data_IF_418228918865
#
_entry.id   IF_418228918865
#
_cell.length_a   1.000
_cell.length_b   1.000
_cell.length_c   1.000
_cell.angle_alpha   90.00
_cell.angle_beta   90.00
_cell.angle_gamma   90.00
#
_symmetry.space_group_name_H-M   'P 1'
#
loop_
_entity.id
_entity.type
_entity.pdbx_description
1 polymer ?
#
# COMPACT_ATOMS: atom_id res chain seq x y z
N UNK A 1 13.70 23.49 -29.55
CA UNK A 1 12.85 22.42 -30.37
C UNK A 1 13.29 20.87 -30.64
N UNK A 2 12.16 19.85 -29.80
CA UNK A 2 12.52 18.75 -29.17
C UNK A 2 12.98 17.61 -30.50
N UNK A 3 13.96 16.25 -30.75
CA UNK A 3 13.16 15.37 -31.26
C UNK A 3 12.19 14.61 -30.76
N UNK A 4 12.03 13.38 -32.14
CA UNK A 4 11.07 12.56 -32.21
C UNK A 4 12.04 11.11 -32.30
N UNK A 5 11.41 10.33 -30.77
CA UNK A 5 11.61 8.19 -30.84
C UNK A 5 10.70 7.33 -31.19
N UNK A 6 10.21 6.18 -31.43
CA UNK A 6 9.50 5.25 -31.04
C UNK A 6 8.77 5.43 -30.23
N UNK A 7 7.61 5.44 -30.39
CA UNK A 7 6.81 5.22 -28.92
C UNK A 7 7.16 4.38 -28.24
N UNK A 8 6.63 4.19 -26.93
CA UNK A 8 6.62 3.08 -25.91
C UNK A 8 5.40 2.23 -26.29
N UNK A 9 6.09 0.71 -26.22
CA UNK A 9 4.97 -0.25 -27.02
C UNK A 9 3.78 -0.68 -25.90
N UNK A 10 4.72 -0.06 -24.60
CA UNK A 10 3.77 -0.74 -23.23
C UNK A 10 3.84 -2.24 -22.73
N UNK A 11 5.05 -2.80 -23.31
CA UNK A 11 5.50 -3.65 -22.39
C UNK A 11 6.02 -4.16 -21.59
N UNK A 12 5.34 -5.01 -20.68
CA UNK A 12 5.80 -5.18 -18.81
C UNK A 12 6.77 -5.98 -18.90
N UNK A 13 7.71 -5.91 -17.88
CA UNK A 13 8.49 -7.33 -17.23
C UNK A 13 7.82 -8.02 -16.63
N UNK A 14 8.35 -9.27 -16.19
CA UNK A 14 7.65 -10.62 -15.35
C UNK A 14 7.39 -9.59 -14.08
N UNK A 15 7.99 -8.96 -13.80
CA UNK A 15 7.48 -8.08 -12.28
C UNK A 15 6.04 -7.12 -12.65
N UNK A 16 5.45 -6.83 -13.73
CA UNK A 16 4.73 -5.50 -14.32
C UNK A 16 5.06 -4.68 -14.03
N UNK A 17 6.67 -4.07 -14.55
CA UNK A 17 7.05 -2.63 -14.67
C UNK A 17 7.17 -2.94 -16.36
N UNK A 18 7.05 -1.18 -16.69
CA UNK A 18 7.24 -1.27 -18.02
C UNK A 18 8.64 -1.42 -18.39
N UNK A 19 9.00 -1.77 -19.37
CA UNK A 19 10.55 -2.04 -19.98
C UNK A 19 11.17 -0.82 -20.12
N UNK A 20 12.81 -0.77 -19.82
CA UNK A 20 13.00 0.55 -20.04
C UNK A 20 13.08 1.53 -21.26
N UNK A 21 12.63 2.75 -20.90
CA UNK A 21 12.63 3.32 -22.35
C UNK A 21 14.23 3.83 -22.80
N UNK A 22 14.69 3.16 -24.27
CA UNK A 22 16.08 3.30 -24.28
C UNK A 22 17.06 4.57 -23.95
N UNK A 23 15.80 5.55 -24.44
CA UNK A 23 16.39 7.05 -24.45
C UNK A 23 16.09 7.86 -22.95
N UNK A 24 15.99 6.98 -22.02
CA UNK A 24 15.51 7.46 -20.41
C UNK A 24 16.86 6.72 -19.64
N UNK A 25 17.46 7.66 -18.77
CA UNK A 25 17.99 7.27 -17.74
C UNK A 25 17.14 5.93 -17.07
N UNK A 26 18.21 4.92 -16.48
CA UNK A 26 17.80 3.41 -16.12
C UNK A 26 16.88 3.72 -15.23
N UNK A 27 17.47 4.66 -13.96
CA UNK A 27 16.85 5.32 -12.85
C UNK A 27 15.10 5.52 -12.66
N UNK A 28 14.65 6.25 -14.52
CA UNK A 28 13.33 6.29 -14.58
C UNK A 28 12.56 5.25 -15.07
N UNK A 29 12.12 4.48 -13.85
CA UNK A 29 10.87 3.55 -14.24
C UNK A 29 9.04 3.32 -13.79
N UNK A 30 8.40 4.55 -15.01
CA UNK A 30 6.81 4.30 -14.40
C UNK A 30 6.50 3.08 -14.37
N UNK A 31 5.63 2.26 -14.07
CA UNK A 31 4.92 0.78 -14.48
C UNK A 31 3.82 1.32 -14.82
N UNK A 32 3.18 1.98 -14.64
CA UNK A 32 1.68 2.47 -15.39
C UNK A 32 1.84 3.27 -17.00
N UNK A 33 1.08 2.93 -18.31
CA UNK A 33 1.13 3.77 -19.37
C UNK A 33 -0.10 4.33 -19.25
N UNK A 34 -0.09 5.82 -20.04
CA UNK A 34 -0.91 6.36 -19.70
C UNK A 34 -2.54 5.58 -20.33
N UNK A 35 -2.56 5.03 -21.01
CA UNK A 35 -4.05 4.09 -21.09
C UNK A 35 -4.25 3.35 -19.66
N UNK A 36 -3.32 2.73 -18.96
CA UNK A 36 -3.63 2.55 -17.55
C UNK A 36 -3.88 3.13 -16.72
N UNK A 37 -3.15 4.57 -16.76
CA UNK A 37 -3.88 5.94 -15.98
C UNK A 37 -4.84 6.29 -16.40
N UNK A 38 -5.37 6.70 -17.64
CA UNK A 38 -6.95 6.34 -17.72
C UNK A 38 -7.69 5.99 -17.54
N UNK A 39 -7.57 4.38 -17.36
CA UNK A 39 -8.73 3.55 -17.14
C UNK A 39 -9.09 3.43 -15.19
N UNK A 40 -6.99 3.92 -14.94
CA UNK A 40 -7.57 3.83 -13.40
C UNK A 40 -8.38 4.97 -12.61
N UNK A 41 -8.69 6.11 -13.40
CA UNK A 41 -9.03 7.79 -13.00
C UNK A 41 -7.76 8.31 -12.33
N UNK A 42 -7.55 9.47 -13.27
CA UNK A 42 -6.57 10.13 -12.63
C UNK A 42 -6.78 11.33 -12.73
N UNK A 43 -6.68 12.63 -11.70
CA UNK A 43 -6.78 13.69 -11.64
C UNK A 43 -8.70 14.04 -11.22
N UNK A 44 -9.46 13.10 -10.79
CA UNK A 44 -10.41 13.49 -10.57
C UNK A 44 -11.59 13.83 -12.05
N UNK A 45 -10.66 13.04 -12.99
CA UNK A 45 -11.44 13.08 -14.03
C UNK A 45 -11.38 14.36 -15.28
N UNK A 46 -10.77 15.52 -14.82
CA UNK A 46 -10.42 16.63 -15.44
C UNK A 46 -9.60 17.22 -16.09
N UNK A 47 -8.42 16.41 -16.56
CA UNK A 47 -7.09 16.24 -16.34
C UNK A 47 -7.12 16.70 -18.09
N UNK A 48 -7.77 16.16 -18.95
CA UNK A 48 -7.62 16.38 -20.77
C UNK A 48 -9.15 17.33 -20.70
N UNK A 49 -9.73 18.02 -20.03
CA UNK A 49 -10.60 18.82 -20.18
C UNK A 49 -9.87 20.38 -21.35
N UNK A 50 -10.38 20.73 -22.27
CA UNK A 50 -9.77 21.57 -23.31
C UNK A 50 -10.35 22.80 -22.41
N UNK A 51 -11.26 23.00 -21.23
CA UNK A 51 -11.68 24.14 -20.51
C UNK A 51 -10.33 24.66 -19.92
N UNK A 52 -10.19 26.40 -20.20
CA UNK A 52 -9.19 26.78 -18.96
C UNK A 52 -10.19 26.70 -17.64
N UNK A 53 -9.22 26.85 -16.39
CA UNK A 53 -9.79 27.36 -14.83
C UNK A 53 -9.99 28.50 -14.84
N UNK A 54 -10.33 28.72 -13.15
CA UNK A 54 -10.65 30.26 -13.35
C UNK A 54 -9.91 31.25 -13.61
N UNK A 55 -10.18 32.93 -13.50
CA UNK A 55 -9.30 34.09 -13.57
C UNK A 55 -8.33 34.19 -12.92
N UNK A 56 -7.37 34.25 -13.00
CA UNK A 56 -5.75 34.47 -12.38
C UNK A 56 -5.08 33.06 -12.67
N UNK A 57 -5.66 32.31 -13.26
CA UNK A 57 -4.29 30.93 -13.85
C UNK A 57 -3.99 31.60 -15.80
N UNK A 58 -3.21 31.14 -15.53
CA UNK A 58 -1.85 31.30 -17.09
C UNK A 58 -2.60 30.66 -17.98
N UNK A 59 -4.23 29.92 -18.47
CA UNK A 59 -4.63 30.44 -19.44
C UNK A 59 -6.75 30.31 -19.06
N UNK A 60 -6.72 31.56 -18.37
CA UNK A 60 -8.41 31.85 -18.29
C UNK A 60 -9.45 31.99 -19.17
N UNK A 61 -10.69 31.49 -18.92
CA UNK A 61 -11.42 31.06 -20.16
C UNK A 61 -11.72 32.22 -20.94
N UNK A 62 -11.80 33.63 -19.89
CA UNK A 62 -12.22 34.61 -21.02
C UNK A 62 -10.99 35.22 -22.50
N UNK A 63 -10.06 34.87 -22.00
CA UNK A 63 -8.65 34.78 -22.84
C UNK A 63 -8.75 33.53 -24.06
N UNK A 64 -8.74 32.56 -23.29
CA UNK A 64 -8.88 31.93 -24.04
C UNK A 64 -10.21 30.45 -24.50
N UNK A 65 -11.39 31.45 -24.93
CA UNK A 65 -12.63 30.42 -25.44
C UNK A 65 -12.55 29.08 -26.05
N UNK A 66 -11.20 28.80 -26.90
CA UNK A 66 -11.73 27.60 -27.27
C UNK A 66 -10.42 26.62 -26.58
N UNK A 67 -10.05 27.19 -25.61
CA UNK A 67 -9.59 26.10 -24.90
C UNK A 67 -8.14 26.53 -24.12
N UNK A 68 -7.40 25.84 -23.76
CA UNK A 68 -6.09 25.80 -23.27
C UNK A 68 -5.12 25.28 -24.63
N UNK A 69 -4.61 26.07 -24.95
CA UNK A 69 -3.57 26.03 -26.05
C UNK A 69 -2.25 24.74 -25.72
N UNK A 70 -2.33 24.00 -26.59
CA UNK A 70 -1.49 22.53 -26.78
C UNK A 70 -2.19 21.30 -25.84
N UNK A 71 -3.47 21.72 -25.07
CA UNK A 71 -4.37 20.09 -24.49
C UNK A 71 -5.28 20.23 -25.21
N UNK A 72 -5.47 18.87 -25.97
CA UNK A 72 -6.00 17.79 -26.72
C UNK A 72 -5.61 16.66 -26.44
N UNK A 73 -7.34 15.49 -26.57
CA UNK A 73 -6.94 14.38 -26.87
C UNK A 73 -6.79 13.58 -27.82
N UNK A 74 -6.52 14.57 -29.02
CA UNK A 74 -6.31 14.11 -30.44
C UNK A 74 -4.70 13.71 -30.71
N UNK A 75 -4.02 14.37 -29.83
CA UNK A 75 -2.51 14.19 -30.08
C UNK A 75 -2.13 12.82 -29.52
N UNK A 76 -3.07 11.82 -29.09
CA UNK A 76 -2.63 10.77 -28.33
C UNK A 76 -3.38 9.77 -29.31
N UNK A 77 -2.85 8.30 -29.20
CA UNK A 77 -3.32 7.07 -29.76
C UNK A 77 -5.00 7.12 -29.18
N UNK A 78 -5.88 6.60 -30.23
CA UNK A 78 -7.20 6.82 -29.81
C UNK A 78 -7.60 5.54 -28.89
N UNK A 79 -6.42 4.32 -29.19
CA UNK A 79 -6.92 3.47 -28.51
C UNK A 79 -6.63 3.33 -27.38
N UNK A 80 -5.94 4.62 -26.57
CA UNK A 80 -5.73 4.71 -25.09
C UNK A 80 -7.30 4.99 -24.47
N UNK A 81 -7.91 6.10 -25.09
CA UNK A 81 -9.41 6.03 -24.69
C UNK A 81 -10.71 5.35 -24.64
N UNK A 82 -10.08 4.29 -25.34
CA UNK A 82 -11.19 3.10 -26.38
C UNK A 82 -11.77 2.86 -24.75
N UNK A 83 -13.14 2.25 -24.92
CA UNK A 83 -13.35 1.96 -23.24
C UNK A 83 -13.38 2.55 -22.09
N UNK A 84 -12.69 3.63 -22.19
CA UNK A 84 -12.37 4.98 -21.07
C UNK A 84 -13.87 5.13 -21.01
N UNK A 85 -14.76 5.39 -20.20
CA UNK A 85 -15.42 6.48 -19.84
C UNK A 85 -15.30 8.10 -19.89
N UNK A 86 -15.72 9.38 -20.43
CA UNK A 86 -15.31 10.80 -20.88
C UNK A 86 -15.09 10.95 -19.18
N UNK A 87 -15.88 10.57 -18.30
CA UNK A 87 -16.05 11.29 -16.55
C UNK A 87 -14.58 10.98 -16.52
N UNK A 88 -13.72 10.31 -16.87
CA UNK A 88 -12.71 9.92 -16.07
C UNK A 88 -11.03 10.75 -16.89
N UNK A 89 -11.54 11.36 -18.11
CA UNK A 89 -10.46 12.23 -18.70
C UNK A 89 -10.96 13.78 -19.18
N UNK A 90 -12.25 13.85 -19.32
CA UNK A 90 -12.75 15.03 -19.97
C UNK A 90 -13.99 15.91 -18.97
N UNK A 91 -14.15 15.11 -17.46
CA UNK A 91 -15.30 16.08 -16.89
C UNK A 91 -14.53 16.91 -16.61
N UNK A 92 -16.08 18.35 -16.60
CA UNK A 92 -15.47 19.71 -16.09
C UNK A 92 -15.04 20.25 -15.01
N UNK A 93 -15.62 19.22 -13.67
CA UNK A 93 -15.57 19.36 -12.42
C UNK A 93 -14.75 18.52 -11.89
N UNK A 94 -13.85 18.40 -11.14
CA UNK A 94 -13.07 17.22 -10.69
C UNK A 94 -13.73 16.66 -9.26
N UNK A 95 -14.15 15.32 -9.48
CA UNK A 95 -15.03 14.38 -9.07
C UNK A 95 -14.01 13.29 -8.04
N UNK A 96 -13.97 12.95 -7.03
CA UNK A 96 -13.00 12.28 -6.49
C UNK A 96 -13.68 10.36 -6.54
N UNK A 97 -15.08 10.40 -7.02
CA UNK A 97 -15.19 9.03 -7.46
C UNK A 97 -14.67 8.69 -8.93
N UNK A 98 -14.39 9.92 -9.47
CA UNK A 98 -13.76 9.50 -10.46
C UNK A 98 -11.98 9.02 -10.60
N UNK A 99 -11.41 8.70 -8.92
CA UNK A 99 -10.17 8.50 -8.67
C UNK A 99 -10.38 7.09 -8.39
N UNK A 100 -9.15 6.14 -8.61
CA UNK A 100 -8.91 4.71 -8.53
C UNK A 100 -9.22 4.67 -7.01
N UNK A 101 -8.50 5.47 -6.03
CA UNK A 101 -8.80 4.95 -4.29
C UNK A 101 -9.57 6.24 -4.01
N UNK A 102 -10.75 7.20 -4.93
CA UNK A 102 -11.77 7.43 -4.39
C UNK A 102 -11.52 8.84 -3.56
N UNK A 103 -10.15 8.96 -3.13
CA UNK A 103 -9.41 10.45 -2.63
C UNK A 103 -8.76 11.52 -3.68
N UNK A 104 -9.07 12.53 -2.87
CA UNK A 104 -8.54 14.02 -3.17
C UNK A 104 -6.93 13.72 -2.91
N UNK A 105 -6.36 13.97 -4.03
CA UNK A 105 -4.62 13.65 -4.27
C UNK A 105 -4.52 15.10 -5.22
N UNK A 106 -2.92 15.95 -4.69
CA UNK A 106 -2.63 16.82 -5.29
C UNK A 106 -2.87 18.35 -5.14
N UNK A 107 -2.17 19.19 -5.46
CA UNK A 107 -2.63 20.97 -5.85
C UNK A 107 -3.44 20.89 -6.91
N UNK A 108 -4.31 22.07 -7.11
CA UNK A 108 -4.66 22.46 -8.22
C UNK A 108 -4.14 23.19 -9.04
N UNK A 109 -4.48 23.39 -10.41
CA UNK A 109 -3.76 24.35 -11.13
C UNK A 109 -3.03 25.64 -10.86
N UNK A 110 -3.68 26.30 -9.82
CA UNK A 110 -3.17 27.55 -9.37
C UNK A 110 -1.84 27.15 -8.53
N UNK A 111 -2.09 26.29 -7.95
CA UNK A 111 -0.88 25.55 -6.58
C UNK A 111 0.27 25.00 -7.56
N UNK A 112 -0.06 24.68 -8.69
CA UNK A 112 1.15 24.08 -10.04
C UNK A 112 1.94 25.21 -10.00
N UNK A 113 0.94 26.10 -10.53
CA UNK A 113 1.40 27.37 -11.56
C UNK A 113 2.50 28.26 -10.77
N UNK A 114 1.86 28.45 -9.23
CA UNK A 114 2.93 29.29 -8.57
C UNK A 114 4.20 28.33 -7.90
N UNK A 115 3.93 27.08 -7.96
CA UNK A 115 5.02 26.16 -7.93
C UNK A 115 6.03 26.30 -9.00
N UNK A 116 5.59 27.11 -10.18
CA UNK A 116 6.90 26.73 -11.22
C UNK A 116 6.75 25.16 -12.03
N UNK A 117 5.92 24.35 -11.34
CA UNK A 117 5.87 22.74 -12.18
C UNK A 117 4.77 22.84 -13.16
N UNK A 118 4.23 24.29 -14.54
CA UNK A 118 4.21 23.79 -15.76
C UNK A 118 4.81 25.06 -16.46
N UNK A 119 4.62 24.36 -17.48
CA UNK A 119 5.60 25.26 -18.56
C UNK A 119 4.75 25.12 -19.74
N UNK A 120 5.03 26.16 -20.80
CA UNK A 120 4.53 26.36 -22.10
C UNK A 120 4.21 25.15 -23.09
N UNK A 121 5.48 24.20 -22.99
CA UNK A 121 5.70 22.81 -23.55
C UNK A 121 3.90 22.35 -23.22
N UNK A 122 4.02 22.28 -21.46
CA UNK A 122 2.86 20.93 -20.76
C UNK A 122 2.15 21.90 -19.87
N UNK A 123 1.08 21.90 -20.30
CA UNK A 123 0.18 23.34 -19.24
C UNK A 123 -0.24 22.80 -18.58
N UNK A 124 -0.53 21.83 -18.93
CA UNK A 124 -0.89 20.37 -17.98
C UNK A 124 0.14 19.87 -16.56
N UNK A 125 1.12 19.92 -17.09
CA UNK A 125 2.60 19.78 -16.35
C UNK A 125 2.70 17.98 -16.35
N UNK A 126 3.04 17.08 -15.19
CA UNK A 126 4.03 16.07 -15.35
C UNK A 126 3.20 15.25 -16.10
N UNK A 127 1.92 15.03 -15.47
CA UNK A 127 1.25 13.94 -16.62
C UNK A 127 0.90 13.85 -18.20
N UNK A 128 1.11 15.59 -18.85
CA UNK A 128 0.91 15.86 -20.06
C UNK A 128 2.21 15.43 -20.09
N UNK A 129 3.47 16.06 -19.70
CA UNK A 129 4.94 15.31 -20.29
C UNK A 129 4.92 13.72 -20.24
N UNK A 130 4.11 13.26 -19.57
CA UNK A 130 4.29 11.97 -19.34
C UNK A 130 3.87 11.41 -20.88
N UNK A 131 2.53 11.50 -20.82
CA UNK A 131 1.84 11.27 -22.14
C UNK A 131 3.12 11.40 -23.63
N UNK A 132 3.23 12.46 -23.51
CA UNK A 132 3.84 13.03 -24.70
C UNK A 132 5.09 11.90 -25.19
N UNK A 133 6.13 12.56 -23.74
CA UNK A 133 7.33 11.27 -23.61
C UNK A 133 7.10 9.78 -23.81
N UNK A 134 5.81 9.74 -23.54
CA UNK A 134 5.28 8.16 -23.84
C UNK A 134 5.34 8.18 -25.01
N UNK A 135 4.82 8.89 -25.59
CA UNK A 135 4.53 8.83 -27.17
C UNK A 135 5.94 9.01 -27.99
N UNK A 136 6.99 9.25 -27.40
CA UNK A 136 8.41 9.42 -28.19
C UNK A 136 8.77 10.86 -28.15
N UNK A 137 7.69 12.32 -27.60
CA UNK A 137 8.18 13.28 -27.95
C UNK A 137 9.43 13.33 -26.66
N UNK A 138 10.92 14.46 -27.14
CA UNK A 138 11.50 14.39 -26.49
C UNK A 138 12.14 15.94 -26.49
N UNK A 139 12.28 16.65 -25.12
CA UNK A 139 12.90 17.96 -25.23
C UNK A 139 14.22 17.82 -24.73
N UNK A 140 15.10 18.93 -25.91
CA UNK A 140 16.08 18.99 -25.88
C UNK A 140 16.83 20.33 -24.99
N UNK A 141 15.74 21.05 -24.42
CA UNK A 141 16.06 22.49 -23.23
C UNK A 141 16.26 21.90 -21.56
N UNK A 142 16.16 20.59 -21.30
CA UNK A 142 16.70 19.65 -19.96
C UNK A 142 15.38 19.23 -19.84
N UNK A 143 13.81 20.23 -20.13
CA UNK A 143 12.78 19.69 -19.53
C UNK A 143 12.61 18.17 -19.30
N UNK A 144 12.97 17.12 -19.95
CA UNK A 144 13.19 15.57 -19.68
C UNK A 144 13.51 15.41 -18.38
N UNK A 145 14.76 15.93 -18.28
CA UNK A 145 15.35 15.62 -17.18
C UNK A 145 15.36 16.27 -15.98
N UNK A 146 14.65 17.56 -16.02
CA UNK A 146 14.00 17.72 -15.07
C UNK A 146 12.81 17.26 -14.49
N UNK A 147 11.59 16.27 -15.78
CA UNK A 147 10.74 15.56 -14.86
C UNK A 147 10.83 14.39 -14.65
N UNK A 148 11.93 13.61 -15.21
CA UNK A 148 12.85 12.63 -14.83
C UNK A 148 13.15 12.93 -13.30
N UNK A 149 13.88 13.50 -12.98
CA UNK A 149 14.39 13.90 -11.87
C UNK A 149 13.16 14.15 -10.83
N UNK A 150 12.19 15.07 -10.99
CA UNK A 150 10.82 15.29 -10.06
C UNK A 150 10.41 13.72 -9.86
N UNK A 151 10.03 12.70 -10.96
CA UNK A 151 9.79 11.58 -10.81
C UNK A 151 10.16 10.91 -9.80
N UNK A 152 11.81 10.81 -9.97
CA UNK A 152 12.60 10.48 -9.48
C UNK A 152 12.85 10.54 -7.54
N UNK A 153 12.52 11.91 -7.19
CA UNK A 153 12.37 12.70 -5.94
C UNK A 153 11.05 11.81 -5.70
N UNK A 154 10.15 11.67 -6.20
CA UNK A 154 8.47 11.13 -5.56
C UNK A 154 8.63 9.69 -5.83
N UNK A 155 8.34 8.93 -6.92
CA UNK A 155 8.14 7.59 -6.92
C UNK A 155 9.55 6.42 -6.97
N UNK A 156 10.94 7.14 -7.33
CA UNK A 156 11.81 6.17 -7.68
C UNK A 156 12.37 5.93 -6.41
N UNK A 157 13.24 5.27 -6.53
CA UNK A 157 13.97 4.09 -5.49
C UNK A 157 14.24 4.80 -3.66
N UNK A 158 14.35 6.24 -3.74
CA UNK A 158 14.60 7.17 -2.80
C UNK A 158 13.57 7.91 -2.56
N UNK A 159 12.59 7.82 -3.43
CA UNK A 159 11.23 8.57 -3.54
C UNK A 159 10.48 8.94 -2.64
N UNK A 160 10.19 10.13 -2.07
CA UNK A 160 9.71 10.69 -1.29
C UNK A 160 8.32 9.69 -0.59
N UNK A 161 7.39 9.83 -1.78
CA UNK A 161 6.12 9.48 -1.75
C UNK A 161 5.98 7.50 -1.65
N UNK A 162 6.65 7.20 -2.20
CA UNK A 162 7.22 5.51 -2.45
C UNK A 162 7.46 5.21 -1.26
N UNK A 163 8.23 5.78 -0.74
CA UNK A 163 8.97 5.42 0.61
C UNK A 163 8.00 5.73 2.01
N UNK A 164 7.40 6.63 1.99
CA UNK A 164 6.15 6.98 2.53
C UNK A 164 5.21 6.12 2.73
N UNK A 165 4.61 5.51 1.58
CA UNK A 165 3.82 4.49 1.30
C UNK A 165 4.21 3.09 1.88
N UNK A 166 5.64 2.79 1.36
CA UNK A 166 6.13 1.62 1.86
C UNK A 166 5.87 1.30 3.74
N UNK A 167 6.59 2.85 3.95
CA UNK A 167 6.48 3.21 5.69
C UNK A 167 5.60 2.58 6.58
N UNK A 168 4.11 3.06 5.64
CA UNK A 168 2.97 2.75 6.58
C UNK A 168 1.67 1.38 6.37
N UNK A 169 2.70 0.77 5.01
CA UNK A 169 2.04 -1.02 4.98
C UNK A 169 3.22 -1.21 5.51
N UNK A 170 4.38 -1.50 6.16
CA UNK A 170 5.07 -2.06 7.21
C UNK A 170 3.93 -1.27 9.11
N UNK A 171 3.85 -0.27 9.53
CA UNK A 171 3.02 -0.01 10.04
C UNK A 171 1.94 -0.38 10.35
N UNK A 172 1.55 -0.92 9.89
CA UNK A 172 0.34 -1.60 9.59
C UNK A 172 0.13 -2.80 9.58
N UNK A 173 1.19 -3.24 8.81
CA UNK A 173 1.27 -4.94 9.02
C UNK A 173 0.30 -5.77 7.82
N UNK A 174 -0.05 -4.82 6.93
CA UNK A 174 -0.66 -4.68 5.86
C UNK A 174 0.53 -5.21 4.83
N UNK A 175 -0.53 -6.24 3.25
CA UNK A 175 0.36 -6.48 2.40
C UNK A 175 0.31 -5.12 1.36
N UNK A 176 1.07 -5.54 0.72
CA UNK A 176 1.61 -3.98 -0.31
C UNK A 176 0.91 -3.62 -0.91
N UNK A 177 -0.05 -4.13 -1.42
CA UNK A 177 -1.36 -4.20 -2.38
C UNK A 177 -2.48 -4.03 -1.86
N UNK A 178 -2.54 -4.03 -0.30
CA UNK A 178 -3.45 -3.08 0.32
C UNK A 178 -4.51 -1.62 0.33
N UNK A 179 -5.37 -1.49 -0.43
CA UNK A 179 -5.56 -0.07 -1.19
C UNK A 179 -5.91 0.76 0.09
N UNK A 180 -6.35 0.48 1.31
CA UNK A 180 -6.97 1.08 2.34
C UNK A 180 -6.13 1.72 3.01
N UNK A 181 -4.70 1.16 2.60
CA UNK A 181 -3.46 1.76 3.21
C UNK A 181 -2.83 2.75 2.60
N UNK A 182 -3.17 4.36 3.27
CA UNK A 182 -3.05 5.81 2.59
C UNK A 182 -3.18 5.61 1.31
N UNK A 183 -4.57 5.51 1.03
CA UNK A 183 -5.23 5.96 -0.26
C UNK A 183 -4.60 7.46 -1.38
N UNK A 184 -4.56 8.20 -0.35
CA UNK A 184 -4.37 9.63 -0.79
C UNK A 184 -2.55 9.56 -1.67
N UNK A 185 -1.68 8.71 -0.68
CA UNK A 185 -0.53 8.69 -1.72
C UNK A 185 0.03 7.39 -2.80
N UNK A 186 -1.71 6.90 -2.34
CA UNK A 186 -1.47 5.62 -3.72
C UNK A 186 -1.73 6.60 -5.12
N UNK A 187 -3.06 7.39 -4.89
CA UNK A 187 -3.59 8.55 -5.52
C UNK A 187 -2.49 9.45 -6.30
N UNK A 188 -1.49 9.54 -5.36
CA UNK A 188 -0.50 10.83 -5.98
C UNK A 188 0.78 9.88 -6.56
N UNK A 189 0.96 9.02 -6.36
CA UNK A 189 1.88 7.83 -6.97
C UNK A 189 0.75 7.78 -8.35
N UNK A 190 0.28 6.85 -8.63
CA UNK A 190 -0.96 7.28 -9.85
C UNK A 190 -1.13 8.44 -10.77
N UNK A 191 -1.09 8.99 -10.24
CA UNK A 191 -0.90 10.56 -10.66
C UNK A 191 1.00 10.59 -11.35
N UNK A 192 1.56 10.01 -10.75
CA UNK A 192 2.64 9.76 -11.29
C UNK A 192 3.46 8.79 -12.12
N UNK A 193 2.57 8.50 -13.09
CA UNK A 193 2.47 6.39 -13.42
C UNK A 193 3.19 5.33 -12.61
N UNK A 194 2.64 5.68 -11.36
CA UNK A 194 3.49 4.75 -10.66
C UNK A 194 2.38 3.96 -9.39
N UNK A 195 2.32 2.58 -9.69
CA UNK A 195 1.85 1.51 -8.54
C UNK A 195 2.69 0.55 -7.45
N UNK A 196 2.56 0.79 -6.13
CA UNK A 196 3.62 -0.12 -5.70
C UNK A 196 3.64 -1.32 -5.96
N UNK A 197 4.46 -1.84 -6.69
CA UNK A 197 4.69 -3.47 -6.44
C UNK A 197 5.32 -4.36 -5.34
N UNK A 198 5.29 -5.73 -5.62
CA UNK A 198 5.88 -6.65 -4.43
C UNK A 198 7.39 -6.03 -4.30
N UNK A 199 8.01 -6.11 -5.60
CA UNK A 199 9.39 -6.11 -5.35
C UNK A 199 9.73 -4.69 -5.12
N UNK A 200 9.45 -3.88 -5.14
CA UNK A 200 9.33 -2.50 -4.66
C UNK A 200 9.50 -2.17 -3.30
N UNK A 201 8.46 -2.95 -3.02
CA UNK A 201 7.91 -3.24 -1.52
C UNK A 201 8.99 -3.76 -0.41
N UNK A 202 9.66 -5.29 -1.03
CA UNK A 202 10.51 -5.70 -0.47
C UNK A 202 11.71 -5.09 -0.49
N UNK A 203 12.22 -4.45 -1.93
CA UNK A 203 13.37 -3.89 -2.10
C UNK A 203 13.22 -2.42 -0.80
N UNK A 204 12.28 -1.66 -0.85
CA UNK A 204 12.29 -0.43 -0.10
C UNK A 204 12.48 -0.59 1.50
N UNK A 205 11.39 -1.64 1.97
CA UNK A 205 11.26 -2.00 2.99
C UNK A 205 12.45 -2.28 4.37
N UNK A 206 13.38 -2.69 3.35
CA UNK A 206 14.76 -2.85 4.41
C UNK A 206 15.11 -1.56 4.29
N UNK A 207 15.28 -0.25 3.46
CA UNK A 207 15.76 0.58 3.61
C UNK A 207 14.91 1.34 4.41
N UNK A 208 13.46 1.24 4.57
CA UNK A 208 12.96 1.90 5.74
C UNK A 208 12.62 1.67 6.91
N UNK A 209 13.01 0.73 7.34
CA UNK A 209 13.40 -0.17 8.68
C UNK A 209 14.74 0.47 9.16
N UNK A 210 15.90 0.39 8.13
CA UNK A 210 17.02 1.21 8.18
C UNK A 210 17.32 2.54 8.58
N UNK A 211 16.30 3.31 7.68
CA UNK A 211 16.26 4.73 8.22
C UNK A 211 15.13 5.37 7.78
N UNK A 212 13.84 5.16 8.00
CA UNK A 212 12.59 5.19 8.11
C UNK A 212 12.26 6.34 7.18
N UNK A 213 11.55 6.79 7.15
CA UNK A 213 10.46 7.59 5.58
C UNK A 213 10.02 9.26 6.34
N UNK A 214 10.03 9.90 5.22
CA UNK A 214 9.77 11.30 6.02
C UNK A 214 8.84 11.74 6.37
N UNK A 215 7.72 10.82 6.83
CA UNK A 215 6.55 11.10 7.74
C UNK A 215 6.15 9.78 8.86
N UNK A 216 7.48 9.20 8.75
CA UNK A 216 7.27 7.66 9.49
C UNK A 216 8.93 7.50 9.97
N UNK A 217 9.24 8.34 10.84
CA UNK A 217 10.82 8.46 11.29
C UNK A 217 11.05 7.10 11.87
N UNK A 218 12.30 6.40 11.88
CA UNK A 218 12.60 5.22 12.79
C UNK A 218 12.11 4.73 13.43
N UNK A 219 12.06 5.34 14.59
CA UNK A 219 11.57 5.48 16.20
C UNK A 219 10.49 4.87 16.32
N UNK A 220 9.50 5.46 15.32
CA UNK A 220 7.85 4.93 15.23
C UNK A 220 7.98 3.26 14.47
N UNK A 221 8.54 3.71 13.89
CA UNK A 221 8.73 1.92 13.02
C UNK A 221 9.24 0.65 13.76
N UNK A 222 10.28 1.36 14.52
CA UNK A 222 10.91 0.09 15.65
C UNK A 222 9.72 -0.04 16.64
N UNK A 223 9.20 0.92 17.39
CA UNK A 223 7.92 1.10 18.50
C UNK A 223 6.83 -0.03 17.85
N UNK A 224 6.73 -0.19 16.61
CA UNK A 224 5.01 -0.95 16.11
C UNK A 224 5.72 -2.46 15.93
N UNK A 225 7.19 -2.25 15.16
CA UNK A 225 7.88 -3.67 14.95
C UNK A 225 8.25 -4.45 15.99
N UNK A 226 9.16 -4.17 17.52
CA UNK A 226 9.45 -4.94 18.68
C UNK A 226 8.21 -5.72 19.08
N UNK A 227 7.26 -5.12 19.22
CA UNK A 227 6.11 -5.65 20.06
C UNK A 227 5.40 -7.18 19.13
N UNK A 228 5.12 -7.32 17.85
CA UNK A 228 4.64 -7.27 16.96
C UNK A 228 5.98 -9.00 16.83
N UNK A 229 7.45 -8.72 16.98
CA UNK A 229 8.53 -9.33 16.52
C UNK A 229 8.21 -10.60 17.96
N UNK A 230 8.35 -9.93 19.24
CA UNK A 230 7.86 -10.58 20.66
C UNK A 230 6.55 -11.63 20.19
N UNK A 231 5.28 -10.90 19.99
CA UNK A 231 4.14 -11.91 19.94
C UNK A 231 4.56 -12.95 18.94
N UNK A 232 4.93 -12.96 18.06
CA UNK A 232 5.19 -14.20 16.77
C UNK A 232 5.98 -15.01 17.55
N UNK A 233 7.16 -14.66 18.32
CA UNK A 233 8.25 -15.36 18.75
C UNK A 233 7.75 -16.17 19.87
N UNK A 234 6.56 -15.61 20.86
CA UNK A 234 5.98 -16.29 21.44
C UNK A 234 4.55 -16.99 21.12
N UNK A 235 4.02 -16.88 20.00
CA UNK A 235 3.30 -17.75 19.04
C UNK A 235 4.06 -18.65 19.09
N UNK A 236 5.04 -18.56 18.17
CA UNK A 236 5.63 -20.03 17.68
C UNK A 236 6.25 -21.07 18.58
N UNK A 237 6.72 -20.11 19.67
CA UNK A 237 7.56 -20.92 20.77
C UNK A 237 6.20 -21.98 21.21
N UNK A 238 5.18 -21.46 21.32
CA UNK A 238 3.65 -22.26 21.84
C UNK A 238 3.22 -23.15 20.98
N UNK A 239 3.60 -22.35 19.67
CA UNK A 239 2.75 -23.90 18.67
C UNK A 239 3.89 -24.98 18.58
N UNK A 240 5.16 -24.97 18.59
CA UNK A 240 6.11 -25.78 18.72
C UNK A 240 6.01 -26.60 20.13
N UNK A 241 6.34 -26.05 21.32
CA UNK A 241 5.37 -27.04 22.85
C UNK A 241 3.67 -27.76 22.17
N UNK A 242 2.87 -27.40 21.69
CA UNK A 242 1.77 -28.08 21.45
C UNK A 242 2.19 -29.34 20.40
N UNK A 243 3.05 -28.77 19.53
CA UNK A 243 3.87 -29.78 18.53
C UNK A 243 4.50 -31.06 19.19
N UNK A 244 5.36 -31.00 20.72
CA UNK A 244 5.87 -31.76 21.57
C UNK A 244 5.05 -32.29 22.23
N UNK A 245 3.75 -31.84 22.91
CA UNK A 245 2.74 -32.45 23.47
C UNK A 245 1.75 -33.24 22.53
N UNK A 246 1.72 -33.60 21.26
CA UNK A 246 0.99 -34.05 20.19
C UNK A 246 1.11 -35.73 20.59
N UNK A 247 0.75 -36.59 20.88
CA UNK A 247 1.11 -37.40 21.14
C UNK A 247 1.45 -38.31 20.46
N UNK A 248 2.30 -39.78 21.07
CA UNK A 248 3.09 -40.27 20.26
C UNK A 248 2.05 -41.05 19.51
N UNK A 249 2.00 -41.21 18.17
CA UNK A 249 1.62 -41.97 17.09
C UNK A 249 1.79 -43.49 18.02
N UNK A 250 0.92 -44.12 17.13
CA UNK A 250 0.37 -45.56 18.06
C UNK A 250 1.96 -46.75 18.05
N UNK A 251 2.48 -46.17 16.97
CA UNK A 251 4.11 -47.22 16.56
C UNK A 251 4.88 -46.67 18.08
N UNK A 252 4.94 -45.75 17.79
CA UNK A 252 5.88 -45.09 19.16
C UNK A 252 5.57 -45.53 20.64
N UNK A 253 4.24 -45.80 20.42
CA UNK A 253 3.68 -46.50 22.25
C UNK A 253 3.65 -47.65 22.24
N UNK A 254 3.66 -48.44 20.99
CA UNK A 254 3.79 -49.84 20.98
C UNK A 254 5.76 -50.35 21.18
N UNK A 255 6.53 -49.42 20.71
CA UNK A 255 8.25 -49.15 20.52
C UNK A 255 7.98 -49.09 22.47
N UNK A 256 7.85 -48.36 22.78
CA UNK A 256 7.97 -47.90 24.59
C UNK A 256 7.14 -48.77 25.05
N UNK A 257 6.32 -49.77 24.99
CA UNK A 257 5.70 -50.84 25.88
C UNK A 257 6.59 -52.26 25.45
N UNK A 258 7.62 -52.43 24.26
CA UNK A 258 8.28 -53.35 23.64
C UNK A 258 9.85 -53.32 25.21
N UNK A 259 9.82 -52.08 24.59
CA UNK A 259 10.93 -51.29 25.76
C UNK A 259 11.11 -51.49 27.23
N UNK A 260 9.47 -51.65 27.51
CA UNK A 260 9.34 -51.31 29.29
C UNK A 260 9.13 -53.42 29.10
N UNK A 261 9.00 -53.90 28.52
CA UNK A 261 8.87 -55.50 28.73
C UNK A 261 10.29 -55.82 28.84
N UNK A 262 11.16 -55.17 27.99
CA UNK A 262 12.42 -55.72 28.01
C UNK A 262 13.38 -55.64 29.33
N UNK A 263 12.88 -54.31 29.97
CA UNK A 263 13.37 -53.77 30.59
C UNK A 263 12.97 -54.57 32.35
N UNK A 264 11.56 -54.88 32.01
CA UNK A 264 11.14 -55.45 33.65
C UNK A 264 11.48 -56.79 33.53
N UNK A 265 11.81 -57.58 31.63
CA UNK A 265 12.60 -58.86 32.50
C UNK A 265 14.06 -59.02 32.84
N UNK A 266 14.65 -57.69 32.11
CA UNK A 266 15.55 -57.34 33.08
C UNK A 266 15.80 -57.04 34.98
N UNK A 267 14.73 -56.57 35.11
CA UNK A 267 14.53 -56.43 36.89
C UNK A 267 13.93 -57.92 37.34
N UNK A 268 13.92 -58.88 36.72
CA UNK A 268 13.45 -60.15 37.29
C UNK A 268 14.03 -60.27 38.08
N UNK A 269 15.33 -60.19 37.77
CA UNK A 269 16.97 -60.75 38.31
C UNK A 269 17.73 -59.91 39.57
N UNK A 270 16.77 -59.11 40.16
CA UNK A 270 17.33 -58.06 41.51
C UNK A 270 16.44 -58.27 42.72
N UNK A 271 16.23 -59.26 43.24
CA UNK A 271 15.44 -58.46 44.90
C UNK A 271 16.32 -57.62 45.81
N UNK A 272 15.08 -57.26 46.10
CA UNK A 272 15.42 -55.60 46.77
C UNK A 272 15.94 -55.61 48.38
N UNK A 273 16.11 -53.91 48.41
CA UNK A 273 16.76 -53.59 49.75
C UNK A 273 16.02 -52.49 50.19
N UNK A 274 15.08 -52.50 51.35
CA UNK A 274 14.89 -51.51 52.31
C UNK A 274 14.24 -49.96 52.00
N UNK A 275 13.36 -49.99 52.38
CA UNK A 275 12.86 -48.21 53.07
C UNK A 275 13.79 -47.22 53.87
N UNK A 276 13.13 -45.94 53.22
CA UNK A 276 12.73 -45.09 54.54
C UNK A 276 12.43 -43.76 54.18
N UNK A 277 11.42 -43.94 55.24
CA UNK A 277 10.26 -42.89 55.44
C UNK A 277 11.23 -41.27 55.55
N UNK A 278 11.03 -40.25 55.60
CA UNK A 278 10.78 -38.96 56.12
C UNK A 278 9.46 -38.04 56.15
N UNK A 279 9.03 -37.12 56.96
CA UNK A 279 7.98 -36.56 57.08
C UNK A 279 8.34 -35.20 57.33
N UNK A 280 8.14 -33.94 57.66
CA UNK A 280 7.72 -32.93 58.51
C UNK A 280 7.34 -31.81 57.14
N UNK A 281 6.82 -30.32 58.12
CA UNK A 281 6.10 -30.50 59.01
C UNK A 281 5.66 -28.86 58.91
N UNK A 282 5.10 -28.27 59.74
CA UNK A 282 4.30 -27.10 59.31
C UNK A 282 5.14 -25.47 60.02
N UNK A 283 4.59 -24.19 60.02
CA UNK A 283 4.32 -23.42 60.98
C UNK A 283 4.34 -21.80 60.00
N UNK A 284 2.95 -21.20 59.74
CA UNK A 284 2.10 -19.84 61.18
C UNK A 284 3.08 -18.76 60.75
N UNK A 285 2.68 -17.56 60.76
CA UNK A 285 1.97 -16.89 60.86
C UNK A 285 1.96 -15.07 60.59
N UNK A 286 0.73 -14.44 60.77
CA UNK A 286 0.37 -12.84 60.98
C UNK A 286 1.14 -12.01 60.28
N UNK A 287 0.81 -10.89 59.55
CA UNK A 287 -0.30 -10.08 60.00
C UNK A 287 -0.26 -8.32 58.88
N UNK A 288 -0.71 -7.83 58.60
CA UNK A 288 -0.78 -5.82 58.43
C UNK A 288 -1.80 -5.91 57.28
N UNK A 289 -3.00 -5.06 57.96
CA UNK A 289 -3.56 -3.95 56.67
C UNK A 289 -2.88 -3.13 55.48
N UNK A 290 -3.32 -2.50 54.69
CA UNK A 290 -4.45 -1.07 54.98
C UNK A 290 -5.18 -0.79 53.49
N UNK A 291 -5.79 -0.44 53.80
CA UNK A 291 -7.14 0.82 53.22
C UNK A 291 -7.12 0.49 51.51
N UNK A 292 -8.76 0.95 51.11
CA UNK A 292 -8.76 1.42 49.82
C UNK A 292 -9.61 2.26 49.82
N UNK A 293 -9.57 3.75 49.07
CA UNK A 293 -10.49 4.47 48.26
C UNK A 293 -10.43 5.49 47.14
N UNK A 294 -11.22 5.75 46.55
CA UNK A 294 -11.94 5.41 45.79
C UNK A 294 -11.50 5.90 44.22
N UNK A 295 -12.83 5.43 43.21
CA UNK A 295 -13.16 5.80 42.24
C UNK A 295 -13.71 6.98 41.50
N UNK A 296 -12.81 7.53 40.95
CA UNK A 296 -13.68 9.28 40.25
C UNK A 296 -14.65 9.07 39.19
N UNK A 297 -15.77 9.53 39.68
CA UNK A 297 -16.98 9.70 38.75
C UNK A 297 -17.10 10.47 37.39
N UNK A 298 -17.34 10.09 36.25
CA UNK A 298 -17.20 10.69 35.00
C UNK A 298 -18.63 11.45 35.03
N UNK A 299 -18.93 12.47 34.97
CA UNK A 299 -19.89 13.62 34.72
C UNK A 299 -20.43 13.20 33.11
N UNK A 300 -21.77 13.34 33.41
CA UNK A 300 -22.66 13.57 31.88
C UNK A 300 -22.82 14.58 31.21
N UNK A 301 -22.44 14.90 30.10
CA UNK A 301 -23.09 15.81 29.22
C UNK A 301 -24.18 15.53 28.72
N UNK A 302 -24.95 17.04 28.04
CA UNK A 302 -26.90 16.84 28.48
C UNK A 302 -26.83 16.32 26.66
N UNK A 303 -28.01 15.39 26.80
CA UNK A 303 -28.37 15.57 25.44
C UNK A 303 -29.71 16.39 24.81
N UNK A 304 -28.89 17.14 24.05
CA UNK A 304 -29.56 18.06 22.79
C UNK A 304 -30.59 17.27 21.91
N UNK A 305 -31.13 17.10 21.23
CA UNK A 305 -32.30 16.34 20.19
C UNK A 305 -31.67 16.80 19.51
N UNK A 306 -31.16 15.75 18.20
CA UNK A 306 -31.26 15.69 16.57
C UNK A 306 -32.53 14.83 15.92
N UNK A 307 -33.70 14.97 15.23
CA UNK A 307 -34.13 14.68 15.19
C UNK A 307 -33.61 13.17 13.82
N UNK A 308 -34.47 12.40 13.93
CA UNK A 308 -34.51 11.24 13.15
C UNK A 308 -34.49 11.07 12.00
N UNK A 309 -33.67 11.88 10.47
CA UNK A 309 -33.67 11.74 9.45
C UNK A 309 -33.56 9.92 9.08
N UNK A 310 -34.18 9.29 8.07
CA UNK A 310 -34.81 8.46 8.18
C UNK A 310 -33.47 7.92 7.11
N UNK A 311 -32.81 6.53 7.28
CA UNK A 311 -31.58 6.47 6.42
C UNK A 311 -32.78 5.79 5.22
N UNK A 312 -32.45 6.29 3.86
CA UNK A 312 -32.67 4.98 2.60
C UNK A 312 -31.71 4.15 2.94
N UNK A 313 -32.00 2.68 2.32
CA UNK A 313 -30.95 2.03 1.85
C UNK A 313 -30.08 2.19 0.86
N UNK A 314 -29.06 1.87 0.96
CA UNK A 314 -27.96 2.28 0.30
C UNK A 314 -28.49 1.51 -1.38
N UNK A 315 -28.16 2.29 -2.51
CA UNK A 315 -28.45 1.47 -3.66
C UNK A 315 -27.50 0.33 -3.81
N UNK A 316 -27.75 -0.94 -4.72
CA UNK A 316 -27.01 -1.91 -4.92
C UNK A 316 -25.44 -1.90 -5.72
N UNK A 317 -24.70 -2.29 -4.80
CA UNK A 317 -23.68 -2.19 -5.07
C UNK A 317 -23.08 -2.60 -6.80
N UNK A 318 -22.63 -0.94 -7.64
CA UNK A 318 -22.48 -1.64 -9.12
C UNK A 318 -21.36 -2.53 -9.35
N UNK A 319 -21.74 -3.26 -10.64
CA UNK A 319 -21.12 -4.26 -10.90
C UNK A 319 -19.52 -3.55 -10.88
N UNK A 320 -18.43 -4.64 -10.88
CA UNK A 320 -16.94 -4.37 -10.38
C UNK A 320 -16.70 -4.25 -12.02
N UNK A 321 -15.76 -3.30 -12.16
CA UNK A 321 -15.19 -2.97 -13.68
C UNK A 321 -14.44 -4.21 -13.73
N UNK A 322 -13.79 -4.54 -14.78
CA UNK A 322 -13.20 -5.35 -15.52
C UNK A 322 -11.78 -5.80 -14.84
N UNK A 323 -11.17 -3.90 -14.55
CA UNK A 323 -10.10 -3.85 -13.57
C UNK A 323 -10.35 -4.15 -11.92
N UNK A 324 -11.51 -4.05 -11.76
CA UNK A 324 -11.68 -4.35 -9.99
C UNK A 324 -11.77 -6.09 -10.00
N UNK A 325 -11.99 -6.72 -10.93
CA UNK A 325 -12.30 -8.37 -10.83
C UNK A 325 -10.66 -8.74 -11.27
N UNK A 326 -9.59 -8.24 -11.99
CA UNK A 326 -8.73 -8.11 -11.99
C UNK A 326 -7.68 -8.61 -10.65
N UNK A 327 -8.13 -7.21 -10.11
CA UNK A 327 -7.56 -6.96 -9.27
C UNK A 327 -7.88 -7.72 -7.90
N UNK A 328 -9.79 -8.02 -7.40
CA UNK A 328 -9.86 -8.85 -6.46
C UNK A 328 -9.36 -10.33 -7.21
N UNK A 329 -9.15 -10.91 -8.27
CA UNK A 329 -8.59 -11.95 -8.52
C UNK A 329 -6.92 -12.13 -7.99
N UNK A 330 -6.53 -11.51 -7.79
CA UNK A 330 -4.96 -11.26 -7.51
C UNK A 330 -5.04 -10.90 -6.14
N UNK A 331 -5.70 -10.24 -5.65
CA UNK A 331 -5.99 -10.12 -4.03
C UNK A 331 -6.43 -11.95 -3.64
N UNK A 332 -6.97 -12.29 -3.93
CA UNK A 332 -7.74 -14.06 -3.94
C UNK A 332 -6.51 -14.75 -3.93
N UNK A 333 -5.48 -14.84 -4.60
CA UNK A 333 -4.15 -15.57 -5.22
C UNK A 333 -3.57 -14.98 -4.03
N UNK A 334 -3.18 -13.27 -3.50
CA UNK A 334 -2.30 -13.61 -2.97
C UNK A 334 -2.78 -13.62 -1.51
N UNK A 335 -3.67 -13.63 -1.18
CA UNK A 335 -4.18 -14.35 0.25
C UNK A 335 -4.25 -15.86 0.47
N UNK A 336 -4.34 -16.48 -0.95
CA UNK A 336 -4.01 -17.76 -1.18
C UNK A 336 -3.06 -18.40 -0.46
N UNK A 337 -1.88 -17.68 -0.96
CA UNK A 337 -0.17 -17.90 -1.05
C UNK A 337 0.19 -17.50 0.27
N UNK A 338 -0.46 -16.32 1.16
CA UNK A 338 -0.11 -15.83 2.60
C UNK A 338 -0.98 -17.38 3.51
N UNK A 339 -2.24 -18.06 2.91
CA UNK A 339 -2.72 -19.15 3.89
C UNK A 339 -1.41 -19.87 3.80
N UNK A 340 -1.19 -20.37 2.31
CA UNK A 340 -0.20 -21.35 1.96
C UNK A 340 1.36 -21.50 3.23
N UNK A 341 1.74 -19.92 3.57
CA UNK A 341 2.61 -19.63 3.93
C UNK A 341 2.50 -19.59 5.45
N UNK A 342 1.35 -19.68 5.75
CA UNK A 342 1.01 -19.56 7.06
C UNK A 342 0.89 -18.07 7.82
N UNK A 343 0.67 -17.30 7.25
CA UNK A 343 0.87 -15.66 7.71
C UNK A 343 -0.46 -14.65 7.76
N UNK A 344 -1.42 -15.81 7.65
CA UNK A 344 -3.00 -14.87 7.39
C UNK A 344 -3.46 -14.53 9.15
#
# INVERSE_FOLDING_TARGET
>A
MGRRVAPHKGTKDAQGRLTPFKDAPAHFKPNLTPSEMLRKGMHGGIYWNPKGGKPGIRYPRNKFPKGIPGVSIDEFPKEWFEGVPKELYLSRRYSTNNNCYKVKSGLDQAGWESSGWITDHDPRGWTQWYFRFYSGRRLDDGEDERQIGRWSALAGDKGRWKQNLIAKVIMQGASFDDVSVSPVVRQTLLHWAYELTEADFLHGAKRVRTHGATYVPRDQLVAVLAPRAKAKHEAERAAAAVADEALPTAQSAAEAAEARSRRAERRGRAEPASASSRTSGADADADGGEERAPKRRRQAAPTGGCAAARRSAAPPAAPLVPYELEREATKARNRAKLEELGLS
#
